data_IF_608841750891
#
_entry.id   IF_608841750891
#
_cell.length_a   1.000
_cell.length_b   1.000
_cell.length_c   1.000
_cell.angle_alpha   90.00
_cell.angle_beta   90.00
_cell.angle_gamma   90.00
#
_symmetry.space_group_name_H-M   'P 1'
#
loop_
_entity.id
_entity.type
_entity.pdbx_description
1 polymer ?
#
# COMPACT_ATOMS: atom_id res chain seq x y z
N UNK A 1 18.86 -7.74 -35.36
CA UNK A 1 17.81 -7.78 -34.63
C UNK A 1 16.35 -7.30 -35.78
N UNK A 2 15.71 -8.31 -36.02
CA UNK A 2 14.92 -8.18 -37.36
C UNK A 2 13.26 -7.74 -36.31
N UNK A 3 12.73 -7.49 -36.84
CA UNK A 3 10.94 -7.17 -36.35
C UNK A 3 10.20 -8.53 -35.76
N UNK A 4 10.57 -9.86 -36.71
CA UNK A 4 9.87 -11.05 -36.74
C UNK A 4 11.17 -12.24 -36.14
N UNK A 5 11.82 -11.34 -35.26
CA UNK A 5 12.81 -12.29 -34.58
C UNK A 5 12.43 -11.88 -32.88
N UNK A 6 11.76 -11.31 -32.63
CA UNK A 6 11.88 -10.89 -31.16
C UNK A 6 10.64 -11.54 -30.47
N UNK A 7 10.75 -12.56 -29.91
CA UNK A 7 9.95 -13.03 -28.85
C UNK A 7 9.43 -12.84 -27.16
N UNK A 8 8.80 -12.89 -26.71
CA UNK A 8 8.56 -12.65 -25.42
C UNK A 8 8.85 -13.68 -24.58
N UNK A 9 9.78 -13.62 -23.30
CA UNK A 9 10.16 -14.00 -22.25
C UNK A 9 9.01 -15.05 -22.13
N UNK A 10 9.65 -16.77 -22.02
CA UNK A 10 8.80 -18.16 -21.53
C UNK A 10 8.14 -17.59 -20.39
N UNK A 11 6.74 -17.70 -20.74
CA UNK A 11 5.42 -17.50 -19.90
C UNK A 11 4.99 -16.23 -19.43
N UNK A 12 5.54 -15.57 -20.42
CA UNK A 12 4.97 -13.78 -19.21
C UNK A 12 3.67 -13.78 -20.49
N UNK A 13 3.38 -14.30 -21.17
CA UNK A 13 2.13 -14.29 -21.97
C UNK A 13 1.51 -15.13 -21.85
N UNK A 14 0.08 -15.33 -21.51
CA UNK A 14 -0.96 -16.87 -20.92
C UNK A 14 -2.25 -16.40 -22.09
N UNK A 15 -2.56 -17.61 -22.75
CA UNK A 15 -3.85 -17.31 -23.88
C UNK A 15 -5.01 -16.77 -22.75
N UNK A 16 -5.67 -16.00 -23.52
CA UNK A 16 -6.76 -15.92 -22.38
C UNK A 16 -7.98 -16.79 -22.80
N UNK A 17 -8.73 -17.26 -21.61
CA UNK A 17 -9.61 -18.07 -21.84
C UNK A 17 -10.97 -17.87 -22.36
N UNK A 18 -11.47 -18.63 -23.93
CA UNK A 18 -12.02 -18.19 -24.32
C UNK A 18 -13.70 -19.70 -24.02
N UNK A 19 -14.56 -19.12 -23.61
CA UNK A 19 -15.78 -20.17 -23.15
C UNK A 19 -16.58 -19.91 -23.80
N UNK A 20 -17.32 -21.15 -24.71
CA UNK A 20 -18.29 -21.38 -24.99
C UNK A 20 -18.32 -21.64 -26.49
N UNK A 21 -16.90 -22.24 -26.32
CA UNK A 21 -16.17 -22.56 -27.97
C UNK A 21 -16.27 -24.82 -28.24
N UNK A 22 -17.15 -25.39 -28.10
CA UNK A 22 -16.80 -26.34 -28.33
C UNK A 22 -16.81 -27.30 -27.24
N UNK A 23 -16.96 -28.89 -27.11
CA UNK A 23 -16.94 -29.48 -25.96
C UNK A 23 -15.17 -29.54 -25.51
N UNK A 24 -14.67 -30.10 -26.55
CA UNK A 24 -13.11 -30.04 -26.28
C UNK A 24 -12.15 -29.13 -25.94
N UNK A 25 -13.27 -28.10 -25.54
CA UNK A 25 -11.91 -26.56 -25.10
C UNK A 25 -12.14 -26.87 -23.75
N UNK A 26 -12.55 -27.42 -23.10
CA UNK A 26 -13.53 -27.55 -21.65
C UNK A 26 -13.95 -26.91 -21.06
N UNK A 27 -14.58 -25.96 -21.75
CA UNK A 27 -15.33 -24.68 -21.49
C UNK A 27 -16.67 -24.38 -22.50
N UNK A 28 -17.22 -24.99 -22.96
CA UNK A 28 -18.18 -25.55 -23.83
C UNK A 28 -19.24 -25.10 -23.50
N UNK A 29 -20.71 -26.04 -23.47
CA UNK A 29 -22.24 -25.94 -23.18
C UNK A 29 -22.32 -24.51 -22.11
N UNK A 30 -21.85 -24.36 -20.96
CA UNK A 30 -22.21 -23.88 -19.45
C UNK A 30 -21.49 -23.18 -19.52
N UNK A 31 -20.49 -22.62 -20.35
CA UNK A 31 -19.05 -21.69 -20.04
C UNK A 31 -18.65 -21.18 -19.05
N UNK A 32 -18.81 -22.94 -18.03
CA UNK A 32 -18.19 -22.87 -16.33
C UNK A 32 -19.48 -22.21 -15.33
N UNK A 33 -20.71 -21.69 -16.07
CA UNK A 33 -21.21 -21.10 -15.07
C UNK A 33 -22.37 -22.24 -14.46
N UNK A 34 -21.97 -23.47 -14.65
CA UNK A 34 -23.58 -24.76 -14.25
C UNK A 34 -24.25 -24.80 -14.46
N UNK A 35 -25.61 -25.36 -14.38
CA UNK A 35 -26.68 -25.09 -14.91
C UNK A 35 -28.07 -24.20 -13.99
N UNK A 36 -28.62 -23.55 -14.68
CA UNK A 36 -29.41 -22.42 -14.25
C UNK A 36 -29.30 -21.96 -12.89
N UNK A 37 -30.19 -21.18 -12.02
CA UNK A 37 -30.05 -20.23 -11.32
C UNK A 37 -29.53 -18.75 -11.61
N UNK A 38 -29.58 -17.69 -10.72
CA UNK A 38 -29.32 -16.73 -10.84
C UNK A 38 -28.09 -16.04 -11.45
N UNK A 39 -26.94 -17.00 -10.69
CA UNK A 39 -25.40 -16.81 -11.29
C UNK A 39 -25.24 -16.98 -12.93
N UNK A 40 -26.00 -18.07 -13.08
CA UNK A 40 -25.55 -18.16 -14.41
C UNK A 40 -26.50 -17.31 -15.43
N UNK A 41 -27.10 -16.15 -15.00
CA UNK A 41 -28.20 -15.72 -16.60
C UNK A 41 -27.14 -14.10 -16.65
N UNK A 42 -27.33 -13.93 -17.79
CA UNK A 42 -26.39 -12.61 -17.84
C UNK A 42 -26.83 -11.48 -16.61
N UNK A 43 -25.90 -10.48 -16.27
CA UNK A 43 -25.89 -9.59 -15.33
C UNK A 43 -26.28 -10.00 -13.63
N UNK A 44 -26.86 -11.83 -13.64
CA UNK A 44 -26.44 -12.16 -12.49
C UNK A 44 -25.78 -12.13 -11.49
N UNK A 45 -25.31 -10.78 -10.41
CA UNK A 45 -25.02 -10.95 -9.45
C UNK A 45 -25.70 -10.87 -8.53
N UNK A 46 -24.84 -11.27 -7.45
CA UNK A 46 -25.41 -11.29 -5.66
C UNK A 46 -24.99 -9.79 -5.74
N UNK A 47 -25.02 -8.75 -4.69
CA UNK A 47 -24.55 -7.22 -3.75
C UNK A 47 -23.42 -7.63 -3.10
N UNK A 48 -22.58 -7.19 -2.99
CA UNK A 48 -20.93 -7.54 -2.18
C UNK A 48 -21.99 -7.43 -0.81
N UNK A 49 -22.00 -8.56 0.32
CA UNK A 49 -22.59 -8.11 1.31
C UNK A 49 -23.82 -8.66 1.84
N UNK A 50 -24.45 -9.20 1.16
CA UNK A 50 -26.00 -9.95 0.56
C UNK A 50 -25.56 -11.22 1.16
N UNK A 51 -26.54 -11.34 2.04
CA UNK A 51 -26.25 -13.21 2.93
C UNK A 51 -27.84 -13.64 2.91
N UNK A 52 -28.55 -13.79 1.36
CA UNK A 52 -29.43 -14.43 1.22
C UNK A 52 -30.59 -14.03 2.00
N UNK A 53 -30.82 -13.35 2.83
CA UNK A 53 -32.01 -12.61 3.65
C UNK A 53 -32.03 -12.45 4.65
N UNK A 54 -30.53 -12.70 5.65
CA UNK A 54 -30.43 -12.61 6.97
C UNK A 54 -30.02 -10.48 6.96
N UNK A 55 -30.04 -10.13 8.26
CA UNK A 55 -29.19 -8.94 8.33
C UNK A 55 -27.71 -9.07 7.99
N UNK A 56 -26.70 -8.32 7.30
CA UNK A 56 -25.95 -8.22 6.90
C UNK A 56 -24.58 -7.88 7.89
N UNK A 57 -23.78 -8.78 8.23
CA UNK A 57 -22.54 -8.73 9.23
C UNK A 57 -21.69 -6.89 9.47
N UNK A 58 -22.17 -6.81 8.27
CA UNK A 58 -21.86 -5.40 8.40
C UNK A 58 -22.48 -4.03 9.30
N UNK A 59 -24.14 -4.49 8.92
CA UNK A 59 -25.25 -4.01 9.54
C UNK A 59 -25.62 -4.13 10.92
N UNK A 60 -25.18 -6.18 11.37
CA UNK A 60 -24.96 -6.57 12.81
C UNK A 60 -24.13 -5.83 14.10
N UNK A 61 -22.89 -5.61 13.53
CA UNK A 61 -22.36 -5.07 14.81
C UNK A 61 -22.44 -3.57 14.65
N UNK A 62 -22.09 -2.98 15.91
CA UNK A 62 -22.42 -1.36 15.96
C UNK A 62 -20.90 -0.88 15.77
N UNK A 63 -21.01 0.51 14.50
CA UNK A 63 -20.41 1.23 14.45
C UNK A 63 -19.18 1.68 15.52
N UNK A 64 -17.78 1.84 15.45
CA UNK A 64 -17.31 2.16 16.67
C UNK A 64 -16.19 2.99 16.52
N UNK A 65 -15.38 3.84 16.84
CA UNK A 65 -14.26 4.85 16.51
C UNK A 65 -14.98 6.04 15.94
N UNK A 66 -13.41 6.61 15.58
CA UNK A 66 -13.77 8.36 14.86
C UNK A 66 -12.47 8.19 14.30
N UNK A 67 -12.77 8.94 13.36
CA UNK A 67 -11.29 9.32 12.35
C UNK A 67 -10.76 10.76 12.91
N UNK A 68 -9.16 10.58 13.34
CA UNK A 68 -8.49 11.92 13.82
C UNK A 68 -8.18 12.52 12.28
N UNK A 69 -8.30 13.79 12.31
CA UNK A 69 -7.48 14.67 11.22
C UNK A 69 -5.87 14.67 11.51
N UNK A 70 -5.84 14.95 12.62
CA UNK A 70 -4.44 14.94 13.41
C UNK A 70 -3.65 13.69 12.39
N UNK A 71 -3.70 12.22 12.94
CA UNK A 71 -3.27 11.23 12.09
C UNK A 71 -3.40 11.14 10.33
N UNK A 72 -3.76 11.59 9.98
CA UNK A 72 -4.05 11.89 8.49
C UNK A 72 -2.93 12.68 7.97
N UNK A 73 -2.67 14.05 8.91
CA UNK A 73 -1.35 14.75 8.47
C UNK A 73 -0.27 14.29 9.49
N UNK A 74 -0.26 13.23 9.78
CA UNK A 74 0.94 12.87 10.43
C UNK A 74 1.49 11.59 9.42
N UNK A 75 3.00 11.60 9.24
CA UNK A 75 3.80 10.81 8.62
C UNK A 75 4.62 10.30 9.44
N UNK A 76 5.13 8.41 9.38
CA UNK A 76 6.21 8.36 10.12
C UNK A 76 7.20 8.33 9.32
N UNK A 77 8.49 8.51 9.75
CA UNK A 77 9.70 8.36 8.81
C UNK A 77 10.86 7.31 9.92
N UNK A 78 11.30 6.63 8.94
CA UNK A 78 12.40 5.72 9.41
C UNK A 78 13.56 6.05 9.17
N UNK A 79 14.16 5.27 10.34
CA UNK A 79 15.99 5.58 10.54
C UNK A 79 17.08 5.35 9.45
N UNK A 80 17.10 4.08 8.54
CA UNK A 80 17.56 4.18 7.40
C UNK A 80 17.34 5.49 5.91
N UNK A 81 15.54 5.94 6.17
CA UNK A 81 15.18 6.68 5.18
C UNK A 81 16.14 8.23 5.32
N UNK A 82 16.66 8.48 6.37
CA UNK A 82 17.01 9.40 6.75
C UNK A 82 18.79 10.01 5.84
N UNK A 83 19.05 8.98 5.61
CA UNK A 83 20.32 8.91 4.57
C UNK A 83 19.90 9.28 2.97
N UNK A 84 18.66 9.39 2.79
CA UNK A 84 17.93 9.76 1.65
C UNK A 84 17.73 11.61 1.65
N UNK A 85 18.06 12.13 2.53
CA UNK A 85 18.24 13.56 3.17
C UNK A 85 19.19 14.04 2.60
N UNK A 86 19.61 15.27 1.72
CA UNK A 86 20.39 15.90 1.51
C UNK A 86 20.85 16.95 2.87
N UNK A 87 21.97 17.04 2.82
CA UNK A 87 22.48 17.90 3.48
C UNK A 87 22.58 16.93 5.28
N UNK A 88 22.64 17.67 6.34
CA UNK A 88 22.41 17.30 7.74
C UNK A 88 21.62 17.12 8.61
N UNK A 89 20.80 18.33 8.19
CA UNK A 89 19.43 19.16 9.06
C UNK A 89 18.25 18.46 8.37
N UNK A 90 17.75 17.55 9.46
CA UNK A 90 16.41 17.19 8.66
C UNK A 90 15.08 17.65 9.69
N UNK A 91 14.54 18.53 8.54
CA UNK A 91 13.13 19.40 9.05
C UNK A 91 12.29 18.90 8.09
N UNK A 92 11.00 19.38 8.54
CA UNK A 92 9.62 18.86 7.57
C UNK A 92 9.92 18.91 6.21
N UNK A 93 10.62 20.40 5.59
CA UNK A 93 11.26 21.16 4.13
C UNK A 93 11.97 19.71 3.27
N UNK A 94 13.19 19.61 4.55
CA UNK A 94 13.72 18.33 3.99
C UNK A 94 13.23 16.98 3.90
N UNK A 95 12.34 16.45 4.39
CA UNK A 95 11.86 15.47 4.27
C UNK A 95 10.86 15.49 2.74
N UNK A 96 10.44 16.53 3.02
CA UNK A 96 9.00 16.82 1.69
C UNK A 96 10.56 16.71 0.72
N UNK A 97 11.86 17.24 0.42
CA UNK A 97 12.19 17.31 -0.73
C UNK A 97 13.09 16.14 -1.38
N UNK A 98 13.86 15.19 0.33
CA UNK A 98 13.77 14.17 -0.16
C UNK A 98 12.84 13.09 -0.56
N UNK A 99 11.91 13.73 -0.78
CA UNK A 99 10.40 12.79 -0.95
C UNK A 99 9.60 12.00 0.15
N UNK A 100 10.14 11.94 1.08
CA UNK A 100 9.50 10.74 2.49
C UNK A 100 8.26 11.70 3.12
N UNK A 101 8.50 12.98 2.31
CA UNK A 101 6.69 14.00 2.99
C UNK A 101 6.19 14.38 1.79
N UNK A 102 4.32 13.85 1.92
CA UNK A 102 3.95 14.83 0.88
C UNK A 102 3.53 16.37 1.61
N UNK A 103 2.83 17.08 0.53
CA UNK A 103 2.84 18.39 1.00
C UNK A 103 1.48 18.65 1.72
N UNK A 104 0.55 17.04 1.86
CA UNK A 104 -0.53 17.33 2.57
C UNK A 104 -0.25 16.87 4.27
N UNK A 105 0.64 16.37 4.55
CA UNK A 105 1.26 16.09 5.76
C UNK A 105 1.66 17.37 6.44
N UNK A 106 1.24 17.67 7.57
CA UNK A 106 2.35 19.04 8.28
C UNK A 106 2.58 18.24 9.84
N UNK A 107 3.25 17.22 10.06
CA UNK A 107 3.54 16.56 10.66
C UNK A 107 4.25 15.74 10.76
N UNK A 108 5.73 15.22 11.12
CA UNK A 108 6.28 13.78 11.22
C UNK A 108 6.78 13.54 12.34
N UNK A 109 7.29 11.94 12.31
CA UNK A 109 7.45 11.17 13.45
C UNK A 109 8.66 10.12 13.02
N UNK A 110 9.88 10.28 13.73
CA UNK A 110 11.19 9.29 13.38
C UNK A 110 11.08 8.12 14.40
N UNK A 111 10.58 7.21 13.76
CA UNK A 111 10.31 5.83 14.76
C UNK A 111 12.01 4.71 14.33
N UNK A 112 12.07 4.10 15.28
CA UNK A 112 13.24 3.13 15.61
C UNK A 112 12.95 2.08 14.35
N UNK A 113 13.34 1.98 13.19
CA UNK A 113 13.62 1.00 12.15
C UNK A 113 15.03 0.96 11.11
N UNK A 114 15.43 -0.01 11.14
CA UNK A 114 17.04 0.32 10.78
C UNK A 114 17.97 0.65 11.35
N UNK A 115 18.79 0.96 10.94
CA UNK A 115 19.84 2.04 11.19
C UNK A 115 20.06 2.96 10.56
N UNK A 116 21.28 3.87 11.21
CA UNK A 116 21.77 5.17 10.87
C UNK A 116 23.17 5.22 10.68
N UNK A 117 23.84 5.38 9.77
CA UNK A 117 25.04 5.72 9.64
C UNK A 117 25.69 7.03 9.77
N UNK A 118 24.72 8.23 9.31
CA UNK A 118 25.18 9.24 9.11
C UNK A 118 24.47 9.93 10.04
N UNK A 119 25.67 10.72 10.73
CA UNK A 119 25.13 12.11 12.37
C UNK A 119 24.16 13.29 11.09
N UNK A 120 23.04 13.29 11.90
CA UNK A 120 22.01 13.87 11.26
C UNK A 120 21.90 15.10 12.71
N UNK A 121 21.32 16.23 12.10
CA UNK A 121 20.41 16.97 13.67
C UNK A 121 18.98 17.05 12.75
N UNK A 122 18.18 16.28 13.97
CA UNK A 122 16.86 16.61 13.80
C UNK A 122 15.94 17.76 14.32
N UNK A 123 15.42 18.86 13.41
CA UNK A 123 14.59 20.07 14.32
C UNK A 123 13.26 19.63 13.57
N UNK A 124 12.13 20.40 14.52
CA UNK A 124 11.18 20.41 14.51
C UNK A 124 10.04 19.32 13.87
N UNK A 125 11.06 18.12 14.46
CA UNK A 125 10.32 16.18 14.54
C UNK A 125 10.11 15.82 15.45
N UNK A 126 8.65 14.79 15.78
CA UNK A 126 8.75 14.73 16.89
C UNK A 126 10.02 13.05 16.81
N UNK A 127 10.51 12.14 17.54
CA UNK A 127 11.12 11.68 17.83
C UNK A 127 10.57 10.44 18.96
N UNK A 128 11.00 9.40 18.53
CA UNK A 128 10.09 8.21 19.91
C UNK A 128 12.03 7.79 19.89
N UNK A 129 11.18 7.51 21.22
CA UNK A 129 12.64 7.18 22.11
C UNK A 129 14.05 6.22 22.00
N UNK A 130 13.59 4.97 21.00
CA UNK A 130 14.46 3.97 20.70
C UNK A 130 14.96 4.97 19.10
N UNK A 131 14.35 5.56 18.91
CA UNK A 131 15.34 6.45 17.48
C UNK A 131 16.00 7.29 18.10
N UNK A 132 15.65 8.36 18.77
CA UNK A 132 16.65 9.25 19.49
C UNK A 132 17.82 8.64 19.94
N UNK A 133 18.00 7.58 20.78
CA UNK A 133 19.15 7.21 21.12
C UNK A 133 19.72 6.43 20.31
N UNK A 134 18.98 5.46 19.04
CA UNK A 134 20.02 5.52 17.53
C UNK A 134 21.04 6.49 17.02
N UNK A 135 19.99 7.97 16.57
CA UNK A 135 20.91 9.04 16.08
C UNK A 135 21.49 9.86 17.42
N UNK A 136 21.51 10.00 18.12
CA UNK A 136 22.57 10.42 19.29
C UNK A 136 24.32 9.57 19.38
N UNK A 137 23.53 8.11 19.06
CA UNK A 137 24.75 7.06 18.62
C UNK A 137 25.64 7.14 17.99
N UNK A 138 24.95 7.88 16.47
CA UNK A 138 25.11 7.91 15.15
C UNK A 138 26.33 9.26 15.06
N UNK A 139 26.52 9.45 16.09
CA UNK A 139 26.58 11.20 16.82
C UNK A 139 25.96 12.45 16.20
N UNK A 140 24.45 12.31 15.94
CA UNK A 140 23.40 13.38 15.72
C UNK A 140 23.29 14.32 16.51
N UNK A 141 22.51 14.90 16.71
CA UNK A 141 21.38 15.65 17.44
C UNK A 141 19.93 16.13 16.93
N UNK A 142 19.52 16.03 18.23
CA UNK A 142 18.03 16.63 17.95
C UNK A 142 17.52 17.70 18.60
N UNK A 143 17.12 18.88 18.08
CA UNK A 143 16.69 20.36 18.32
C UNK A 143 15.42 20.64 18.68
N UNK A 144 15.20 21.05 19.44
CA UNK A 144 13.27 21.04 20.32
C UNK A 144 13.02 22.05 19.34
#
# INVERSE_FOLDING_TARGET
MRLNTIKPAEGSKHARKRVGRGIGSGTGKTAGRGHKGQKSRTGGKIRIGFEGGQMPFQMRLPKRGFSSNIGRATVQVRLHELDLVEGNVVDLLTLREAGLMKTVHTRAKIMLSGEITKAVTVSGVGVTKGAQAAIEAAGGKIES
#
